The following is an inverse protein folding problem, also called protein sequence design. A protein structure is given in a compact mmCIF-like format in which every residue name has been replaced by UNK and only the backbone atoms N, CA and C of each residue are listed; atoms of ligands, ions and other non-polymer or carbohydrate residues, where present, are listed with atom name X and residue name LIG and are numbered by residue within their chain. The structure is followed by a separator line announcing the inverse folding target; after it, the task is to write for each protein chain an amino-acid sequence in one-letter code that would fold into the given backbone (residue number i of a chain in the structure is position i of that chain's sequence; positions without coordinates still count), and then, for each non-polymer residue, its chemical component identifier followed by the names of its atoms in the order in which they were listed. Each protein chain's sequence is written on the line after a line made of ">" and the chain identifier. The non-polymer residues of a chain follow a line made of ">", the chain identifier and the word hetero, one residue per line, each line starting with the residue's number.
data_IF_527454730207
#
_entry.id   IF_527454730207
#
_cell.length_a   1.000
_cell.length_b   1.000
_cell.length_c   1.000
_cell.angle_alpha   90.00
_cell.angle_beta   90.00
_cell.angle_gamma   90.00
#
_symmetry.space_group_name_H-M   'P 1'
#
loop_
_entity.id
_entity.type
_entity.pdbx_description
1 polymer ?
#
# COMPACT_ATOMS: atom_id res chain seq x y z
N UNK A 1 9.67 -29.22 -22.00
CA UNK A 1 9.31 -30.49 -21.16
C UNK A 1 9.79 -30.63 -20.03
N UNK A 2 10.45 -30.50 -19.49
CA UNK A 2 11.15 -30.74 -17.98
C UNK A 2 10.63 -29.75 -16.97
N UNK A 3 10.35 -28.29 -17.30
CA UNK A 3 9.84 -27.62 -16.34
C UNK A 3 8.56 -27.90 -16.11
N UNK A 4 7.66 -28.68 -17.08
CA UNK A 4 6.04 -28.49 -16.75
C UNK A 4 5.55 -29.89 -15.95
N UNK A 5 6.82 -30.66 -16.01
CA UNK A 5 6.55 -32.37 -15.08
C UNK A 5 6.84 -31.65 -13.88
N UNK A 6 7.74 -30.67 -13.30
CA UNK A 6 8.38 -29.81 -12.37
C UNK A 6 6.53 -29.62 -11.26
N UNK A 7 6.25 -28.89 -12.12
CA UNK A 7 4.94 -28.11 -12.13
C UNK A 7 3.67 -28.73 -11.47
N UNK A 8 3.84 -29.94 -12.59
CA UNK A 8 3.04 -31.04 -11.97
C UNK A 8 2.99 -31.82 -11.01
N UNK A 9 3.95 -32.53 -10.36
CA UNK A 9 4.47 -33.11 -9.24
C UNK A 9 3.74 -32.02 -7.87
N UNK A 10 4.31 -30.83 -7.86
CA UNK A 10 3.60 -29.56 -6.76
C UNK A 10 2.58 -29.74 -7.16
N UNK A 11 1.26 -30.46 -7.41
CA UNK A 11 -0.10 -30.46 -7.74
C UNK A 11 -0.85 -31.64 -6.92
N UNK A 12 -0.15 -32.52 -6.82
CA UNK A 12 -0.27 -34.13 -6.53
C UNK A 12 -0.43 -34.19 -5.09
N UNK A 13 -1.80 -34.24 -4.26
CA UNK A 13 -2.24 -34.58 -3.50
C UNK A 13 -3.07 -33.08 -2.94
N UNK A 14 -3.16 -31.90 -3.31
CA UNK A 14 -3.56 -30.75 -3.24
C UNK A 14 -5.50 -31.13 -3.34
N UNK A 15 -6.31 -29.90 -2.72
CA UNK A 15 -7.51 -30.34 -2.44
C UNK A 15 -8.20 -30.01 -3.36
N UNK A 16 -9.50 -29.95 -4.43
CA UNK A 16 -10.18 -28.94 -5.15
C UNK A 16 -10.18 -27.73 -5.60
N UNK A 17 -10.07 -27.02 -3.98
CA UNK A 17 -10.54 -25.62 -4.05
C UNK A 17 -9.13 -24.61 -4.14
N UNK A 18 -8.28 -25.95 -3.55
CA UNK A 18 -6.62 -25.10 -3.96
C UNK A 18 -6.50 -25.19 -4.93
N UNK A 19 -6.72 -26.15 -5.71
CA UNK A 19 -6.50 -25.97 -7.70
C UNK A 19 -7.16 -25.04 -8.20
N UNK A 20 -8.69 -24.87 -8.04
CA UNK A 20 -9.25 -23.68 -8.09
C UNK A 20 -9.06 -22.59 -7.98
N UNK A 21 -8.21 -21.89 -6.67
CA UNK A 21 -7.77 -21.00 -6.34
C UNK A 21 -6.80 -20.78 -7.52
N UNK A 22 -5.67 -21.87 -7.38
CA UNK A 22 -4.50 -21.57 -8.42
C UNK A 22 -4.71 -21.15 -9.74
N UNK A 23 -5.53 -21.80 -10.17
CA UNK A 23 -5.91 -21.58 -11.48
C UNK A 23 -6.43 -20.79 -11.66
N UNK A 24 -7.38 -19.65 -10.92
CA UNK A 24 -7.93 -18.80 -11.23
C UNK A 24 -6.93 -17.60 -11.63
N UNK A 25 -6.01 -17.52 -10.11
CA UNK A 25 -4.37 -16.66 -9.74
C UNK A 25 -3.77 -16.67 -10.95
N UNK A 26 -3.16 -17.97 -11.63
CA UNK A 26 -2.30 -18.35 -12.89
C UNK A 26 -3.39 -17.46 -14.16
N UNK A 27 -4.31 -18.09 -14.02
CA UNK A 27 -5.49 -17.25 -15.77
C UNK A 27 -5.05 -15.92 -15.46
N UNK A 28 -5.87 -15.00 -14.13
CA UNK A 28 -5.65 -13.77 -14.05
C UNK A 28 -4.03 -13.11 -14.40
N UNK A 29 -2.99 -13.68 -13.47
CA UNK A 29 -1.70 -13.56 -14.13
C UNK A 29 -1.71 -13.43 -15.69
N UNK A 30 -1.85 -14.42 -16.22
CA UNK A 30 -1.82 -14.71 -17.87
C UNK A 30 -2.20 -13.75 -18.48
N UNK A 31 -3.99 -13.13 -18.27
CA UNK A 31 -4.50 -12.13 -18.89
C UNK A 31 -4.01 -10.32 -18.64
N UNK A 32 -3.10 -10.47 -17.40
CA UNK A 32 -2.35 -9.20 -17.08
C UNK A 32 -1.23 -9.22 -17.83
N UNK A 33 -0.31 -10.56 -18.37
CA UNK A 33 0.73 -10.70 -18.91
C UNK A 33 0.48 -10.32 -20.32
N UNK A 34 -0.79 -10.19 -21.15
CA UNK A 34 -0.83 -10.27 -21.97
C UNK A 34 -1.60 -8.99 -22.18
N UNK A 35 -1.85 -8.37 -21.54
CA UNK A 35 -2.67 -6.57 -21.95
C UNK A 35 -3.82 -6.83 -21.46
N UNK A 36 -4.55 -7.89 -21.19
CA UNK A 36 -6.47 -7.93 -21.34
C UNK A 36 -6.50 -7.84 -20.34
N UNK A 37 -5.96 -7.83 -19.05
CA UNK A 37 -6.71 -7.24 -17.85
C UNK A 37 -6.85 -5.91 -17.46
N UNK A 38 -7.75 -5.07 -17.08
CA UNK A 38 -8.06 -3.78 -17.22
C UNK A 38 -6.97 -3.51 -15.34
N UNK A 39 -7.22 -4.15 -15.13
CA UNK A 39 -6.18 -4.00 -13.43
C UNK A 39 -4.20 -4.04 -14.11
N UNK A 40 -4.34 -4.06 -15.04
CA UNK A 40 -2.70 -3.88 -15.30
C UNK A 40 -2.10 -2.93 -15.66
N UNK A 41 -3.62 -1.49 -15.75
CA UNK A 41 -3.35 -0.05 -16.14
C UNK A 41 -3.92 0.66 -15.25
N UNK A 42 -3.76 1.94 -15.16
CA UNK A 42 -3.80 2.89 -14.48
C UNK A 42 -5.48 2.87 -14.79
N UNK A 43 -6.84 3.45 -14.26
CA UNK A 43 -8.15 3.52 -15.14
C UNK A 43 -7.93 4.92 -15.19
N UNK A 44 -8.91 5.25 -16.64
CA UNK A 44 -9.02 6.85 -16.67
C UNK A 44 -9.98 7.15 -15.93
N UNK A 45 -9.96 8.50 -15.72
CA UNK A 45 -10.87 9.18 -14.70
C UNK A 45 -12.34 8.96 -14.98
N UNK A 46 -13.07 8.96 -15.90
CA UNK A 46 -13.83 8.44 -16.12
C UNK A 46 -14.74 7.05 -15.72
N UNK A 47 -13.71 5.96 -16.31
CA UNK A 47 -13.79 4.73 -15.81
C UNK A 47 -13.66 3.76 -14.24
N UNK A 48 -12.89 5.03 -13.65
CA UNK A 48 -12.71 4.86 -12.17
C UNK A 48 -13.99 5.78 -11.28
N UNK A 49 -14.63 6.51 -12.03
CA UNK A 49 -15.86 7.39 -11.35
C UNK A 49 -16.55 6.45 -11.39
N UNK A 50 -17.01 5.23 -12.04
CA UNK A 50 -17.91 4.41 -12.31
C UNK A 50 -18.03 3.39 -11.10
N UNK A 51 -16.49 2.95 -10.80
CA UNK A 51 -16.57 1.96 -9.38
C UNK A 51 -16.94 2.83 -8.14
N UNK A 52 -17.09 3.71 -8.08
CA UNK A 52 -17.57 5.21 -6.88
C UNK A 52 -19.23 5.11 -7.07
N UNK A 53 -19.70 5.07 -5.34
CA UNK A 53 -21.16 5.34 -5.39
C UNK A 53 -21.18 6.82 -4.71
N UNK A 54 -21.73 7.33 -6.18
CA UNK A 54 -22.18 8.93 -5.69
C UNK A 54 -22.77 9.40 -4.63
N UNK A 55 -24.01 8.35 -4.13
CA UNK A 55 -24.45 8.67 -2.74
C UNK A 55 -23.71 8.95 -2.01
N UNK A 56 -22.46 8.39 -1.68
CA UNK A 56 -21.38 8.11 -0.62
C UNK A 56 -20.46 9.62 -0.13
N UNK A 57 -20.71 10.10 -1.37
CA UNK A 57 -19.86 11.38 -1.68
C UNK A 57 -20.61 12.74 -0.74
N UNK A 58 -21.78 12.99 -0.31
CA UNK A 58 -22.48 13.90 0.30
C UNK A 58 -22.47 15.57 -0.21
N UNK A 59 -23.00 14.71 -2.05
CA UNK A 59 -23.69 15.78 -2.56
C UNK A 59 -22.26 16.42 -3.40
N UNK A 60 -21.15 16.31 -3.56
CA UNK A 60 -19.92 16.35 -3.90
C UNK A 60 -20.21 15.83 -5.13
N UNK A 61 -19.40 16.47 -5.93
CA UNK A 61 -19.30 15.89 -7.73
C UNK A 61 -18.19 14.39 -8.20
N UNK A 62 -18.61 13.96 -8.59
CA UNK A 62 -17.22 12.55 -9.26
C UNK A 62 -16.24 13.86 -9.77
N UNK A 63 -15.31 14.74 -9.38
CA UNK A 63 -13.95 14.65 -9.93
C UNK A 63 -13.03 15.07 -8.66
N UNK A 64 -11.46 15.48 -9.17
CA UNK A 64 -10.67 15.22 -8.34
C UNK A 64 -10.79 16.25 -7.09
N UNK A 65 -11.36 17.21 -7.30
CA UNK A 65 -11.55 18.44 -5.91
C UNK A 65 -12.69 17.82 -5.34
N UNK A 66 -13.91 17.37 -6.01
CA UNK A 66 -15.16 16.73 -5.24
C UNK A 66 -14.69 15.56 -3.95
N UNK A 67 -13.94 14.74 -4.86
CA UNK A 67 -13.37 13.70 -3.60
C UNK A 67 -12.50 14.32 -3.15
N UNK A 68 -11.79 14.92 -2.90
CA UNK A 68 -10.82 15.60 -1.85
C UNK A 68 -11.60 16.42 -0.77
N UNK A 69 -12.38 17.22 -1.11
CA UNK A 69 -13.07 18.09 -0.54
C UNK A 69 -14.18 16.57 0.55
N UNK A 70 -15.06 15.93 -0.08
CA UNK A 70 -15.87 15.15 0.55
C UNK A 70 -14.34 14.27 1.83
N UNK A 71 -13.11 14.57 1.52
CA UNK A 71 -12.55 13.52 2.18
C UNK A 71 -12.11 14.15 3.52
N UNK A 72 -11.72 15.71 2.88
CA UNK A 72 -11.74 16.85 4.07
C UNK A 72 -12.86 16.66 5.34
N UNK A 73 -14.02 17.28 4.55
CA UNK A 73 -15.35 16.95 5.12
C UNK A 73 -16.10 16.27 5.52
N UNK A 74 -15.67 14.86 5.24
CA UNK A 74 -16.19 13.52 5.96
C UNK A 74 -16.06 13.52 7.57
N UNK A 75 -16.88 12.80 8.32
CA UNK A 75 -16.83 12.88 9.70
C UNK A 75 -16.75 11.07 10.01
N UNK A 76 -17.24 10.65 8.87
CA UNK A 76 -17.20 8.81 8.67
C UNK A 76 -16.95 8.40 7.47
N UNK A 77 -15.95 7.21 7.55
CA UNK A 77 -15.94 6.49 8.94
C UNK A 77 -14.66 7.21 9.72
N UNK A 78 -14.64 6.98 11.04
CA UNK A 78 -13.70 7.84 11.66
C UNK A 78 -12.11 7.36 11.77
N UNK A 79 -11.02 7.34 11.35
CA UNK A 79 -10.03 6.30 10.91
C UNK A 79 -9.66 6.04 12.58
N UNK A 80 -9.04 6.48 13.23
CA UNK A 80 -8.81 6.44 15.06
C UNK A 80 -8.87 7.36 15.22
N UNK A 81 -9.38 7.30 16.88
CA UNK A 81 -9.79 8.28 17.98
C UNK A 81 -8.47 9.31 17.92
N UNK A 82 -7.46 8.91 17.98
CA UNK A 82 -6.03 10.11 17.49
C UNK A 82 -6.52 11.27 16.65
N UNK A 83 -7.01 10.90 15.33
CA UNK A 83 -7.43 11.94 14.22
C UNK A 83 -8.89 12.59 14.31
N UNK A 84 -10.08 12.07 15.00
CA UNK A 84 -10.90 12.99 15.57
C UNK A 84 -10.49 14.29 16.26
N UNK A 85 -9.59 14.51 16.81
CA UNK A 85 -9.12 15.90 17.17
C UNK A 85 -7.69 16.07 17.20
N UNK A 86 -7.32 16.46 16.16
CA UNK A 86 -5.52 16.22 15.95
C UNK A 86 -5.45 17.51 17.62
N UNK A 87 -5.51 18.54 17.57
CA UNK A 87 -5.05 19.36 19.21
C UNK A 87 -5.04 18.66 20.34
N UNK A 88 -6.27 17.81 20.33
CA UNK A 88 -5.98 16.95 21.73
C UNK A 88 -5.17 15.86 21.75
N UNK A 89 -4.82 15.38 20.49
CA UNK A 89 -3.86 14.39 20.06
C UNK A 89 -2.57 15.06 20.39
N UNK A 90 -1.97 16.20 19.84
CA UNK A 90 -0.72 17.29 20.00
C UNK A 90 -0.86 17.16 20.94
N UNK A 91 -1.69 17.69 22.27
CA UNK A 91 -1.54 18.27 23.63
C UNK A 91 -1.58 17.06 24.40
N UNK A 92 -1.87 15.67 24.45
CA UNK A 92 -1.36 14.34 25.21
C UNK A 92 -0.72 13.27 24.41
N UNK A 93 0.15 13.65 23.23
CA UNK A 93 1.10 13.27 22.71
C UNK A 93 2.87 13.92 23.78
N UNK A 94 2.33 15.40 23.39
CA UNK A 94 3.77 16.61 24.31
C UNK A 94 3.62 16.05 25.88
N UNK A 95 2.34 16.20 26.39
CA UNK A 95 2.32 15.16 27.94
C UNK A 95 2.84 14.22 27.90
N UNK A 96 2.47 12.85 27.50
CA UNK A 96 3.27 11.53 27.94
C UNK A 96 4.16 11.53 27.86
N UNK A 97 4.95 12.42 26.56
CA UNK A 97 6.43 11.50 25.88
C UNK A 97 7.50 12.16 25.91
N UNK A 98 7.01 13.67 26.35
CA UNK A 98 7.90 14.65 26.74
C UNK A 98 8.80 15.28 25.42
N UNK A 99 9.48 16.10 25.44
CA UNK A 99 10.98 16.52 24.75
C UNK A 99 11.63 15.54 23.65
N UNK A 100 12.22 14.87 24.47
CA UNK A 100 12.94 13.51 23.82
C UNK A 100 12.14 12.76 22.92
N UNK A 101 11.17 12.05 23.25
CA UNK A 101 10.68 11.36 21.79
C UNK A 101 10.20 12.40 20.61
N UNK A 102 9.49 13.55 20.72
CA UNK A 102 8.81 14.58 20.04
C UNK A 102 10.36 15.15 18.75
N UNK A 103 11.81 15.56 19.67
CA UNK A 103 12.88 14.98 18.81
C UNK A 103 13.37 14.02 18.10
N UNK A 104 13.40 13.20 18.58
CA UNK A 104 13.69 11.79 18.02
C UNK A 104 12.80 11.94 16.44
N UNK A 105 11.51 11.78 16.59
CA UNK A 105 10.64 11.80 15.32
C UNK A 105 10.90 12.84 14.76
N UNK A 106 11.09 13.92 14.89
CA UNK A 106 11.92 15.40 14.34
C UNK A 106 13.05 14.70 13.46
N UNK A 107 14.10 14.66 13.71
CA UNK A 107 15.08 13.79 13.53
C UNK A 107 15.88 12.76 12.76
N UNK A 108 14.71 12.03 12.88
CA UNK A 108 14.08 10.93 11.56
C UNK A 108 13.03 11.18 10.50
N UNK A 109 12.28 12.03 11.14
CA UNK A 109 11.89 13.15 9.54
C UNK A 109 12.56 13.50 8.89
N UNK A 110 13.70 14.12 9.38
CA UNK A 110 14.59 15.18 8.82
C UNK A 110 15.44 14.24 7.54
N UNK A 111 16.11 12.98 8.43
CA UNK A 111 16.77 11.95 7.61
C UNK A 111 15.91 12.09 6.65
N UNK A 112 14.74 11.32 6.53
CA UNK A 112 14.11 10.62 5.19
C UNK A 112 14.11 12.36 4.17
N UNK A 113 13.86 13.30 5.11
CA UNK A 113 13.35 14.46 3.93
C UNK A 113 14.89 14.65 3.26
N UNK A 114 15.99 13.95 3.60
CA UNK A 114 17.86 13.95 3.05
C UNK A 114 17.86 12.98 2.30
N UNK A 115 16.74 12.01 1.41
CA UNK A 115 16.76 10.69 1.30
C UNK A 115 17.53 9.45 1.87
N UNK A 116 17.54 9.55 3.18
CA UNK A 116 18.21 8.83 4.57
C UNK A 116 17.53 7.80 5.42
N UNK A 117 17.17 6.12 5.11
CA UNK A 117 16.33 5.53 5.20
C UNK A 117 17.11 4.62 6.40
N UNK A 118 16.42 4.58 7.74
CA UNK A 118 16.71 3.66 8.73
C UNK A 118 15.46 2.47 8.27
N UNK A 119 16.16 1.25 8.17
CA UNK A 119 15.79 0.22 7.62
C UNK A 119 16.09 -1.18 7.80
N UNK A 120 15.22 -2.27 8.63
CA UNK A 120 15.81 -3.22 9.37
C UNK A 120 17.31 -3.25 10.13
N UNK A 121 17.50 -2.88 11.04
CA UNK A 121 18.85 -2.20 11.52
C UNK A 121 19.54 -1.77 10.96
N UNK A 122 19.51 -1.95 9.62
CA UNK A 122 20.48 -0.94 8.89
C UNK A 122 20.43 0.38 9.05
N UNK A 123 21.31 1.83 9.11
CA UNK A 123 21.42 3.43 9.29
C UNK A 123 21.43 3.62 7.72
N UNK A 124 21.24 5.31 8.03
CA UNK A 124 21.12 6.11 6.58
C UNK A 124 21.11 5.24 5.24
N UNK A 125 20.75 4.37 4.52
CA UNK A 125 20.58 4.09 3.41
C UNK A 125 20.32 4.72 2.49
N UNK A 126 20.67 4.36 1.64
CA UNK A 126 20.31 5.88 0.03
C UNK A 126 20.14 5.22 -0.88
N UNK A 127 18.57 5.18 -1.79
CA UNK A 127 18.03 4.64 -2.46
C UNK A 127 18.28 5.55 -3.78
N UNK A 128 19.05 6.23 -3.74
CA UNK A 128 19.25 7.50 -5.05
C UNK A 128 18.56 8.86 -4.85
N UNK A 129 18.94 10.05 -5.57
CA UNK A 129 18.17 10.72 -5.35
C UNK A 129 18.06 11.56 -6.90
N UNK A 130 17.06 11.19 -7.54
CA UNK A 130 15.80 11.05 -7.08
C UNK A 130 15.38 9.15 -6.37
N UNK A 131 14.77 9.17 -5.62
CA UNK A 131 14.52 7.65 -4.90
C UNK A 131 14.62 7.01 -6.33
N UNK A 132 15.01 5.61 -6.19
CA UNK A 132 14.84 4.21 -7.05
C UNK A 132 14.23 3.24 -6.14
N UNK A 133 12.72 3.22 -6.26
CA UNK A 133 11.78 2.35 -5.69
C UNK A 133 12.41 0.76 -6.17
N UNK A 134 13.40 0.76 -7.05
CA UNK A 134 13.58 -1.00 -7.19
C UNK A 134 15.17 -1.55 -6.99
N UNK A 135 15.60 -0.49 -6.48
CA UNK A 135 17.18 -0.65 -6.06
C UNK A 135 17.38 -0.89 -4.87
N UNK A 136 17.94 -1.85 -4.62
CA UNK A 136 18.19 -2.71 -2.82
C UNK A 136 20.14 -1.70 -2.83
N UNK A 137 20.02 -1.13 -2.06
CA UNK A 137 21.40 -0.02 -1.64
C UNK A 137 22.41 -1.27 -1.72
N UNK A 138 22.53 -2.21 -0.64
CA UNK A 138 23.08 -2.57 -0.12
C UNK A 138 24.30 -3.68 -1.24
N UNK A 139 23.64 -4.07 -2.43
CA UNK A 139 24.08 -4.83 -3.26
C UNK A 139 23.73 -4.00 -4.76
N UNK A 140 23.61 -2.84 -4.48
CA UNK A 140 23.42 -2.27 -5.94
C UNK A 140 22.65 -2.44 -7.09
N UNK A 141 21.82 -3.76 -6.28
CA UNK A 141 20.87 -4.57 -7.74
C UNK A 141 19.82 -3.81 -7.79
N UNK A 142 19.39 -3.67 -9.23
CA UNK A 142 18.22 -3.27 -9.38
C UNK A 142 16.91 -3.97 -10.09
N UNK A 143 15.86 -4.33 -9.54
CA UNK A 143 14.95 -5.37 -10.00
C UNK A 143 14.41 -5.22 -11.08
N UNK A 144 13.96 -5.99 -12.25
CA UNK A 144 14.05 -5.48 -13.35
C UNK A 144 12.32 -5.17 -13.66
N UNK A 145 12.08 -4.32 -14.35
CA UNK A 145 10.51 -3.63 -14.54
C UNK A 145 9.69 -4.39 -15.62
N UNK A 146 9.37 -5.48 -14.86
CA UNK A 146 8.24 -6.76 -15.84
C UNK A 146 7.27 -6.77 -14.85
N UNK A 147 6.23 -7.75 -15.26
CA UNK A 147 5.03 -8.46 -14.86
C UNK A 147 5.91 -9.02 -13.43
N UNK A 148 5.31 -9.10 -12.36
CA UNK A 148 5.54 -9.22 -11.00
C UNK A 148 5.55 -10.91 -11.19
N UNK A 149 5.02 -11.13 -11.98
CA UNK A 149 4.91 -13.09 -11.28
C UNK A 149 6.36 -13.85 -12.53
N UNK A 150 7.19 -12.81 -13.51
CA UNK A 150 7.79 -13.27 -14.22
C UNK A 150 9.19 -13.15 -13.40
N UNK A 151 9.07 -12.06 -12.01
CA UNK A 151 10.48 -11.68 -11.48
C UNK A 151 10.87 -12.69 -10.79
N UNK A 152 12.06 -13.13 -10.57
CA UNK A 152 12.81 -14.26 -9.84
C UNK A 152 13.25 -13.57 -8.37
N UNK A 153 12.27 -12.79 -7.62
CA UNK A 153 12.96 -12.08 -6.63
C UNK A 153 13.79 -13.09 -5.78
N UNK A 154 13.03 -14.60 -5.59
CA UNK A 154 14.22 -15.34 -4.87
C UNK A 154 15.71 -15.40 -5.23
N UNK A 155 16.20 -14.89 -5.75
CA UNK A 155 17.45 -15.29 -6.24
C UNK A 155 17.75 -13.46 -5.94
N UNK A 156 18.91 -13.45 -5.23
CA UNK A 156 19.70 -12.42 -4.49
C UNK A 156 20.32 -11.78 -5.87
N UNK A 157 20.82 -12.38 -7.17
CA UNK A 157 21.35 -11.86 -8.31
C UNK A 157 20.60 -11.11 -9.01
N UNK A 158 19.06 -11.03 -8.70
CA UNK A 158 18.01 -10.47 -9.51
C UNK A 158 17.69 -9.21 -8.86
N UNK A 159 17.48 -9.26 -7.95
CA UNK A 159 16.84 -8.35 -6.58
C UNK A 159 17.64 -7.93 -5.42
N UNK A 160 18.91 -8.42 -5.34
CA UNK A 160 19.74 -8.28 -3.97
C UNK A 160 18.75 -9.08 -3.02
N UNK A 161 19.00 -8.42 -1.76
CA UNK A 161 17.91 -8.41 -0.36
C UNK A 161 16.52 -7.83 -0.91
N UNK A 162 15.89 -8.69 -1.64
CA UNK A 162 14.40 -7.86 -1.47
C UNK A 162 14.02 -7.17 -0.37
N UNK A 163 13.84 -8.08 1.21
CA UNK A 163 13.29 -7.24 2.05
C UNK A 163 13.64 -5.71 2.33
N UNK A 164 15.34 -5.48 1.83
CA UNK A 164 15.85 -4.49 2.36
C UNK A 164 14.38 -3.07 1.37
N UNK A 165 14.24 -3.32 -0.05
CA UNK A 165 14.14 -3.06 -0.96
C UNK A 165 12.54 -2.76 -0.26
N UNK A 166 11.32 -4.14 -0.63
CA UNK A 166 10.20 -4.24 0.44
C UNK A 166 9.62 -3.47 1.56
N UNK A 167 11.28 -3.19 2.02
CA UNK A 167 10.74 -2.25 3.96
C UNK A 167 10.08 -1.37 3.03
N UNK A 168 11.08 -0.70 2.23
CA UNK A 168 11.02 0.76 2.00
C UNK A 168 9.53 1.21 1.20
N UNK A 169 9.22 0.12 0.52
CA UNK A 169 7.98 0.32 -0.59
C UNK A 169 6.69 0.12 -0.01
N UNK A 170 7.12 -0.54 1.44
CA UNK A 170 6.04 -0.83 2.53
C UNK A 170 5.73 1.28 3.07
N UNK A 171 6.13 1.86 2.26
CA UNK A 171 5.97 3.54 2.71
C UNK A 171 5.64 3.71 4.16
N UNK A 172 5.73 2.65 5.21
CA UNK A 172 5.32 2.91 6.78
C UNK A 172 6.12 3.98 6.98
N UNK A 173 7.45 4.45 6.76
CA UNK A 173 7.87 5.97 7.62
C UNK A 173 6.79 7.30 7.07
N UNK A 174 5.71 7.46 5.89
CA UNK A 174 4.76 7.90 5.77
C UNK A 174 4.35 8.65 7.22
N UNK A 175 4.36 7.64 8.12
CA UNK A 175 3.64 7.76 9.45
C UNK A 175 4.66 8.48 10.63
N UNK A 176 5.75 8.50 10.38
CA UNK A 176 6.95 9.14 10.34
C UNK A 176 7.29 10.69 10.61
N UNK A 177 6.65 10.93 9.01
CA UNK A 177 6.57 12.38 8.34
C UNK A 177 5.16 12.93 8.48
N UNK A 178 4.17 12.12 8.90
CA UNK A 178 3.11 12.49 9.64
C UNK A 178 3.22 12.98 11.07
N UNK A 179 3.89 12.44 11.54
CA UNK A 179 3.78 12.85 13.11
C UNK A 179 4.84 13.84 13.62
N UNK A 180 6.15 14.00 12.31
CA UNK A 180 6.38 14.99 12.15
C UNK A 180 6.13 16.51 11.90
N UNK A 181 5.23 16.18 11.10
CA UNK A 181 4.33 17.45 10.42
C UNK A 181 3.09 17.70 11.45
N UNK A 182 2.69 17.07 12.31
CA UNK A 182 1.40 17.24 13.71
C UNK A 182 2.46 18.22 14.61
N UNK A 183 3.41 17.68 14.87
CA UNK A 183 4.57 18.04 15.96
C UNK A 183 5.52 19.26 15.70
N UNK A 184 5.25 19.74 14.28
CA UNK A 184 6.06 20.77 13.78
C UNK A 184 5.14 21.97 13.17
N UNK A 185 4.16 21.87 12.65
CA UNK A 185 3.30 22.37 10.90
C UNK A 185 4.58 23.01 10.23
N UNK A 186 4.83 22.18 10.02
CA UNK A 186 5.99 22.10 9.06
C UNK A 186 5.60 21.28 7.81
N UNK A 187 5.19 22.29 6.28
CA UNK A 187 5.06 21.43 5.70
C UNK A 187 5.67 20.84 4.60
N UNK A 188 7.33 21.13 5.20
CA UNK A 188 8.75 20.35 4.54
C UNK A 188 7.78 18.57 4.27
N UNK A 189 7.32 18.18 5.50
CA UNK A 189 7.12 16.71 5.50
C UNK A 189 6.01 16.07 4.41
N UNK A 190 4.95 16.74 4.53
CA UNK A 190 4.21 17.01 3.46
C UNK A 190 4.43 17.08 2.11
N UNK A 191 5.11 17.68 2.04
CA UNK A 191 5.90 17.90 0.68
C UNK A 191 6.97 16.84 0.03
N UNK A 192 7.27 16.29 1.20
CA UNK A 192 8.27 15.13 0.75
C UNK A 192 7.40 13.71 0.78
N UNK A 193 6.40 13.82 1.82
CA UNK A 193 4.91 12.77 1.36
C UNK A 193 4.90 12.65 0.03
N UNK A 194 4.43 13.87 -0.39
CA UNK A 194 3.46 13.97 -1.78
C UNK A 194 4.46 13.71 -2.98
N UNK A 195 6.06 14.06 -2.76
CA UNK A 195 6.97 14.09 -3.73
C UNK A 195 7.14 12.20 -3.54
N UNK A 196 7.23 11.75 -2.54
CA UNK A 196 7.74 10.16 -2.62
C UNK A 196 6.50 9.46 -3.18
N UNK A 197 5.41 9.65 -2.89
CA UNK A 197 4.11 9.02 -3.37
C UNK A 197 3.86 9.18 -5.10
N UNK A 198 3.88 10.47 -4.96
CA UNK A 198 3.98 10.51 -6.63
C UNK A 198 5.15 9.84 -7.66
N UNK A 199 6.60 10.33 -6.88
CA UNK A 199 7.43 9.20 -8.02
C UNK A 199 7.49 7.90 -7.60
N UNK A 200 6.61 7.00 -6.40
CA UNK A 200 6.46 6.05 -6.62
C UNK A 200 5.32 5.30 -7.21
N UNK A 201 4.26 6.25 -8.05
CA UNK A 201 3.51 5.49 -8.60
C UNK A 201 3.62 6.14 -10.25
N UNK A 202 4.56 6.85 -10.66
CA UNK A 202 5.57 6.77 -11.99
C UNK A 202 6.21 5.72 -12.26
N UNK A 203 7.26 5.06 -11.49
CA UNK A 203 7.80 4.43 -11.31
C UNK A 203 7.25 2.82 -10.65
N UNK A 204 6.45 2.54 -10.15
CA UNK A 204 5.93 1.19 -10.24
C UNK A 204 4.13 1.28 -10.71
N UNK A 205 4.57 0.93 -11.99
CA UNK A 205 2.94 0.74 -12.95
C UNK A 205 2.20 -0.10 -12.32
N UNK A 206 1.09 -0.59 -12.53
CA UNK A 206 0.03 -1.51 -11.71
C UNK A 206 0.56 -2.56 -12.46
N UNK A 207 0.92 -3.90 -11.39
CA UNK A 207 1.35 -5.35 -11.77
C UNK A 207 2.57 -5.36 -12.21
N UNK A 208 3.70 -4.23 -12.08
CA UNK A 208 4.97 -4.42 -12.93
C UNK A 208 5.65 -3.99 -11.95
N UNK A 209 7.11 -4.52 -11.85
CA UNK A 209 8.03 -4.52 -11.09
C UNK A 209 7.78 -5.47 -9.43
N UNK A 210 8.90 -5.21 -8.76
CA UNK A 210 9.04 -6.15 -7.62
C UNK A 210 8.18 -5.68 -6.64
N UNK A 211 7.63 -4.87 -6.44
CA UNK A 211 6.65 -4.17 -5.15
C UNK A 211 5.37 -4.67 -5.92
N UNK A 212 4.68 -5.02 -6.67
CA UNK A 212 3.77 -5.81 -6.66
C UNK A 212 3.73 -7.46 -6.59
N UNK A 213 4.86 -8.03 -6.08
CA UNK A 213 5.27 -9.40 -6.34
C UNK A 213 4.51 -10.15 -4.45
N UNK A 214 4.22 -9.56 -3.92
CA UNK A 214 3.99 -10.04 -2.55
C UNK A 214 2.44 -9.35 -2.11
N UNK A 215 1.72 -10.09 -2.37
CA UNK A 215 0.45 -9.31 -1.68
C UNK A 215 0.68 -8.59 0.04
N UNK A 216 1.39 -9.76 0.99
CA UNK A 216 1.43 -8.93 2.39
C UNK A 216 2.32 -7.55 1.96
N UNK A 217 3.23 -7.14 1.16
CA UNK A 217 3.95 -5.70 1.04
C UNK A 217 3.07 -5.02 0.37
N UNK A 218 1.85 -5.84 -0.68
CA UNK A 218 0.95 -4.65 -1.41
C UNK A 218 -0.55 -4.11 -0.36
N UNK A 219 -0.89 -5.23 0.95
CA UNK A 219 -1.41 -4.77 2.17
C UNK A 219 -1.10 -3.63 2.86
N UNK A 220 0.13 -3.98 3.34
CA UNK A 220 1.14 -2.96 4.33
C UNK A 220 1.67 -1.70 3.60
N UNK A 221 1.55 -1.34 2.51
CA UNK A 221 1.89 -0.54 1.76
C UNK A 221 -0.04 0.64 1.59
N UNK A 222 -1.45 -0.28 1.68
CA UNK A 222 -1.77 0.72 1.33
C UNK A 222 -2.59 0.84 2.68
N UNK A 223 -2.22 0.12 4.08
CA UNK A 223 -2.34 0.16 5.18
C UNK A 223 -1.48 2.05 5.19
N UNK A 224 -0.53 2.05 5.38
CA UNK A 224 0.37 3.04 5.23
C UNK A 224 -0.04 4.34 4.51
N UNK A 225 -0.33 4.30 2.96
CA UNK A 225 -0.93 5.43 2.43
C UNK A 225 -2.12 6.14 3.09
N UNK A 226 -3.44 5.16 3.80
CA UNK A 226 -4.43 5.44 4.36
C UNK A 226 -3.84 6.22 5.61
N UNK A 227 -2.90 5.66 6.75
CA UNK A 227 -2.49 6.58 7.67
C UNK A 227 -1.79 7.78 6.72
N UNK A 228 -0.82 7.94 6.21
CA UNK A 228 -0.37 8.97 5.55
C UNK A 228 -1.87 10.01 4.76
N UNK A 229 -2.45 9.89 4.22
CA UNK A 229 -3.51 10.27 3.64
C UNK A 229 -4.71 11.39 5.19
N UNK A 230 -4.67 10.65 6.25
CA UNK A 230 -5.41 11.30 7.16
C UNK A 230 -4.26 12.33 8.22
N UNK A 231 -2.85 12.16 7.68
CA UNK A 231 -2.15 12.81 8.66
C UNK A 231 -1.96 14.15 7.62
N UNK A 232 -1.91 13.66 6.54
CA UNK A 232 -1.67 15.19 5.35
C UNK A 232 -3.50 15.31 5.16
N UNK A 233 -4.46 15.47 6.07
CA UNK A 233 -5.26 15.53 4.91
C UNK A 233 -6.11 17.22 4.75
N UNK A 234 -5.15 18.11 5.28
CA UNK A 234 -5.48 19.44 5.40
C UNK A 234 -4.29 20.21 5.09
N UNK A 235 -3.18 19.39 4.45
CA UNK A 235 -2.01 19.86 3.81
C UNK A 235 -2.64 20.39 2.48
N UNK A 236 -1.94 21.68 2.11
CA UNK A 236 -1.71 21.83 0.68
C UNK A 236 -1.23 21.30 -0.58
N UNK A 237 -0.30 20.18 0.27
CA UNK A 237 0.48 19.45 -0.80
C UNK A 237 -0.62 18.22 -1.28
N UNK A 238 -1.52 17.75 -0.45
CA UNK A 238 -2.85 16.73 -0.97
C UNK A 238 -3.27 17.47 -1.64
N UNK A 239 -2.53 17.18 -3.10
CA UNK A 239 -3.93 17.73 -4.02
C UNK A 239 -4.63 17.07 -4.58
N UNK A 240 -6.06 17.54 -5.47
CA UNK A 240 -7.30 16.85 -5.81
C UNK A 240 -6.54 15.84 -6.63
N UNK A 241 -5.11 16.44 -7.36
CA UNK A 241 -5.19 15.03 -8.37
C UNK A 241 -4.19 14.33 -7.62
N UNK A 242 -3.25 14.24 -6.97
CA UNK A 242 -2.59 13.53 -6.40
C UNK A 242 -3.26 12.65 -5.43
N UNK A 243 -4.44 13.03 -4.57
CA UNK A 243 -5.39 12.24 -3.77
C UNK A 243 -6.10 11.16 -4.98
N UNK A 244 -6.53 11.65 -5.99
CA UNK A 244 -7.76 10.98 -7.07
C UNK A 244 -6.26 10.12 -7.78
N UNK A 245 -5.39 10.19 -8.50
CA UNK A 245 -4.10 9.25 -8.56
C UNK A 245 -4.33 7.86 -7.54
N UNK A 246 -4.05 8.53 -5.72
CA UNK A 246 -3.73 7.36 -5.07
C UNK A 246 -4.67 6.84 -4.56
N UNK A 247 -6.14 7.06 -4.73
CA UNK A 247 -7.34 6.08 -4.94
C UNK A 247 -7.41 5.15 -5.68
N UNK A 248 -7.26 5.83 -7.08
CA UNK A 248 -6.66 5.12 -8.07
C UNK A 248 -5.76 3.83 -7.51
N UNK A 249 -4.81 4.10 -7.01
CA UNK A 249 -3.76 2.93 -6.86
C UNK A 249 -4.54 1.84 -5.75
N UNK A 250 -5.12 2.79 -4.66
CA UNK A 250 -5.41 2.18 -3.73
C UNK A 250 -6.79 0.82 -4.21
N UNK A 251 -7.32 1.35 -4.87
CA UNK A 251 -8.16 0.12 -5.90
C UNK A 251 -7.61 -0.34 -6.09
N UNK A 252 -6.51 -0.55 -7.16
CA UNK A 252 -5.89 -1.44 -7.65
C UNK A 252 -5.21 -2.46 -6.54
N UNK A 253 -4.66 -1.66 -5.54
CA UNK A 253 -3.83 -2.88 -4.30
C UNK A 253 -5.05 -3.66 -3.70
N UNK A 254 -6.46 -3.09 -3.07
CA UNK A 254 -7.46 -3.87 -3.18
C UNK A 254 -7.58 -4.98 -4.28
N UNK A 255 -7.80 -4.84 -5.09
CA UNK A 255 -8.07 -5.62 -6.49
C UNK A 255 -6.96 -6.98 -6.65
N UNK A 256 -5.88 -6.20 -6.17
CA UNK A 256 -4.75 -7.24 -6.39
C UNK A 256 -4.56 -8.23 -4.96
N UNK A 257 -4.90 -8.05 -4.01
CA UNK A 257 -5.46 -8.59 -2.85
C UNK A 257 -6.29 -9.57 -2.67
N UNK A 258 -7.77 -8.90 -3.34
CA UNK A 258 -8.84 -9.87 -3.59
C UNK A 258 -8.49 -10.99 -4.28
N UNK A 259 -7.38 -11.15 -5.58
CA UNK A 259 -7.07 -11.85 -6.54
C UNK A 259 -5.89 -12.70 -5.99
N UNK A 260 -5.06 -12.37 -5.48
CA UNK A 260 -3.70 -12.93 -5.06
C UNK A 260 -3.62 -13.33 -3.53
N UNK A 261 -4.90 -13.41 -3.01
CA UNK A 261 -4.43 -14.00 -1.48
C UNK A 261 -3.73 -15.40 -0.91
N UNK A 262 -3.07 -15.29 -0.27
CA UNK A 262 -1.93 -16.65 -0.28
C UNK A 262 -2.57 -17.54 0.87
N UNK A 263 -3.98 -17.78 0.54
CA UNK A 263 -4.92 -18.56 1.45
C UNK A 263 -4.10 -20.07 1.71
N UNK A 264 -3.68 -20.53 0.36
CA UNK A 264 -2.92 -22.04 0.44
C UNK A 264 -1.09 -21.95 0.48
N UNK A 265 -0.71 -20.64 1.10
CA UNK A 265 0.49 -20.78 1.10
C UNK A 265 1.25 -20.96 2.62
N UNK A 266 2.05 -21.74 2.95
CA UNK A 266 2.63 -21.51 3.80
C UNK A 266 3.90 -20.67 4.63
N UNK A 267 4.20 -20.03 5.31
CA UNK A 267 2.96 -19.68 6.69
C UNK A 267 2.02 -18.68 6.31
N UNK A 268 1.19 -19.12 7.28
CA UNK A 268 -0.27 -18.64 6.92
C UNK A 268 -0.39 -16.88 7.63
N UNK A 269 0.83 -16.27 8.25
CA UNK A 269 1.23 -15.15 8.43
C UNK A 269 1.03 -14.17 7.38
N UNK A 270 1.31 -14.48 6.22
CA UNK A 270 1.09 -13.00 5.09
C UNK A 270 -0.18 -13.19 4.68
N UNK A 271 -1.21 -14.35 4.87
CA UNK A 271 -2.36 -14.10 4.42
C UNK A 271 -3.64 -13.08 5.56
N UNK A 272 -3.03 -12.82 7.08
CA UNK A 272 -3.79 -12.38 8.01
C UNK A 272 -3.11 -10.80 7.69
N UNK A 273 -1.93 -10.32 7.33
CA UNK A 273 -1.43 -9.51 6.84
C UNK A 273 -2.13 -8.59 5.97
N UNK A 274 -2.60 -9.78 4.43
CA UNK A 274 -3.21 -9.57 3.43
C UNK A 274 -4.52 -9.08 3.84
N UNK A 275 -5.60 -10.09 4.64
CA UNK A 275 -6.71 -9.71 5.32
C UNK A 275 -6.99 -8.24 5.96
N UNK A 276 -5.96 -8.01 6.49
CA UNK A 276 -6.09 -6.66 7.51
C UNK A 276 -6.09 -5.77 6.54
N UNK A 277 -5.19 -5.41 5.19
CA UNK A 277 -5.51 -4.45 4.54
C UNK A 277 -6.46 -4.29 3.43
N UNK A 278 -6.76 -5.82 3.18
CA UNK A 278 -8.55 -5.74 2.57
C UNK A 278 -9.54 -5.06 3.49
N UNK A 279 -9.30 -5.26 5.19
CA UNK A 279 -10.51 -4.66 5.70
C UNK A 279 -10.09 -3.35 5.93
N UNK A 280 -8.73 -2.53 6.32
CA UNK A 280 -8.87 -1.48 6.09
C UNK A 280 -9.38 -0.74 4.56
N UNK A 281 -8.99 -0.92 3.39
CA UNK A 281 -9.06 -0.59 2.74
C UNK A 281 -10.71 -0.56 2.33
N UNK A 282 -11.70 -1.59 2.91
CA UNK A 282 -12.72 -1.90 2.83
C UNK A 282 -13.58 -0.96 3.75
N UNK A 283 -12.93 -0.48 4.68
CA UNK A 283 -13.47 0.24 5.90
C UNK A 283 -13.40 1.60 5.72
N UNK A 284 -12.31 1.98 5.46
CA UNK A 284 -11.74 3.86 5.29
C UNK A 284 -11.99 4.40 4.10
N UNK A 285 -12.41 3.23 2.67
CA UNK A 285 -13.07 4.00 1.43
C UNK A 285 -14.19 3.39 1.21
N UNK A 286 -15.14 3.52 1.86
CA UNK A 286 -16.44 3.69 1.83
C UNK A 286 -17.52 3.61 0.61
N UNK A 287 -16.79 4.31 -0.26
CA UNK A 287 -17.42 5.30 -1.45
C UNK A 287 -16.93 4.22 -2.46
N UNK A 288 -16.52 3.49 -2.46
CA UNK A 288 -16.17 2.00 -3.93
C UNK A 288 -17.14 1.00 -3.37
N UNK A 289 -18.09 0.77 -4.56
CA UNK A 289 -19.15 -0.08 -4.35
C UNK A 289 -18.29 -1.43 -4.34
N UNK A 290 -17.16 -1.79 -4.01
CA UNK A 290 -16.55 -3.04 -4.20
C UNK A 290 -16.24 -3.17 -2.30
N UNK A 291 -16.45 -1.81 -1.66
CA UNK A 291 -15.73 -1.88 0.11
C UNK A 291 -16.23 -2.57 0.65
N UNK A 292 -17.85 -2.85 0.71
CA UNK A 292 -18.36 -4.06 1.69
C UNK A 292 -17.54 -5.30 1.45
N UNK A 293 -17.64 -5.76 0.41
CA UNK A 293 -16.70 -6.78 -0.08
C UNK A 293 -15.52 -6.78 0.77
N UNK A 294 -14.69 -5.91 0.40
CA UNK A 294 -13.00 -5.68 0.80
C UNK A 294 -13.02 -6.20 2.40
N UNK A 295 -14.14 -5.56 3.00
CA UNK A 295 -14.10 -5.75 4.75
C UNK A 295 -14.64 -7.09 4.83
N UNK A 296 -15.47 -7.24 4.60
CA UNK A 296 -16.14 -8.76 5.31
C UNK A 296 -15.15 -10.07 4.83
N UNK A 297 -14.34 -9.95 3.94
CA UNK A 297 -13.72 -10.70 2.82
C UNK A 297 -12.88 -10.50 3.94
N UNK A 298 -11.68 -9.29 4.44
CA UNK A 298 -11.06 -9.18 5.28
C UNK A 298 -11.04 -9.24 7.00
N UNK A 299 -12.53 -9.57 7.21
CA UNK A 299 -13.05 -9.47 8.50
C UNK A 299 -13.23 -11.00 8.46
N UNK A 300 -13.69 -11.93 7.64
CA UNK A 300 -13.66 -12.91 8.10
C UNK A 300 -12.28 -14.13 7.85
N UNK A 301 -11.43 -13.84 6.98
CA UNK A 301 -10.25 -14.44 7.16
C UNK A 301 -9.80 -13.93 8.61
N UNK A 302 -9.94 -12.61 9.13
CA UNK A 302 -8.60 -12.24 10.51
C UNK A 302 -9.50 -13.39 11.60
N UNK A 303 -11.46 -13.58 11.55
CA UNK A 303 -11.82 -14.22 12.84
C UNK A 303 -11.53 -15.58 12.61
N UNK A 304 -11.39 -16.39 11.05
CA UNK A 304 -11.33 -17.42 11.18
C UNK A 304 -9.65 -17.83 11.56
N UNK A 305 -8.48 -16.80 11.40
CA UNK A 305 -7.01 -17.03 12.10
C UNK A 305 -7.34 -16.78 13.33
N UNK A 306 -7.70 -16.30 14.19
CA UNK A 306 -8.21 -16.63 15.77
C UNK A 306 -8.57 -17.47 16.14
N UNK A 307 -9.15 -18.20 15.69
CA UNK A 307 -9.72 -19.63 16.17
C UNK A 307 -8.58 -20.32 16.27
N UNK A 308 -7.52 -20.49 14.89
CA UNK A 308 -6.05 -21.21 14.96
C UNK A 308 -4.47 -21.20 15.62
N UNK A 309 -5.35 -20.29 16.90
CA UNK A 309 -3.80 -19.45 17.49
C UNK A 309 -4.60 -19.56 19.09
#
# INVERSE_FOLDING_TARGET
>A
MIESLGKLKKLRGRSLDELRVRSAQALAAGTERCGLSTQARLPRDSDFFKLLDSMRLGGEPLSAEGLLSHFRARSEPQFFAAFGDQGETRRELRGRWGAPARTSVIERARRITEGRFDLLGLRGLSFGSPVDWHLEPVSGKRAPLRHWSRINYLDAGVAGDKKIVWELNRQQYFATLGRAYWHTGDELYARTFAEHLTSWMEQNPPKLGINWSSSLEVSLRAISWLWALYFFRDSEHLTPHLFLRALKFLHLHARHLETYLSTYFSPNTHLTGEALGLFYLGTMLPEFRRASRWRETGARILLAELERH
#
